data_IF_658795639188
#
_entry.id   IF_658795639188
#
_cell.length_a   1.000
_cell.length_b   1.000
_cell.length_c   1.000
_cell.angle_alpha   90.00
_cell.angle_beta   90.00
_cell.angle_gamma   90.00
#
_symmetry.space_group_name_H-M   'P 1'
#
loop_
_entity.id
_entity.type
_entity.pdbx_description
1 polymer ?
#
# COMPACT_ATOMS: atom_id res chain seq x y z
N UNK A 1 7.84 12.38 -6.21
CA UNK A 1 6.82 13.27 -5.56
C UNK A 1 6.85 14.37 -5.22
N UNK A 2 6.49 15.14 -5.87
CA UNK A 2 6.26 16.73 -5.23
C UNK A 2 6.27 17.07 -4.13
N UNK A 3 6.66 18.21 -3.51
CA UNK A 3 6.29 18.91 -2.13
C UNK A 3 4.97 19.46 -1.93
N UNK A 4 3.95 19.53 -2.95
CA UNK A 4 2.58 19.96 -2.83
C UNK A 4 1.74 18.51 -2.54
N UNK A 5 2.28 17.31 -3.61
CA UNK A 5 1.43 16.13 -3.36
C UNK A 5 1.70 15.48 -2.47
N UNK A 6 2.75 15.90 -1.40
CA UNK A 6 2.88 15.20 -0.13
C UNK A 6 2.59 15.83 0.90
N UNK A 7 2.02 17.62 0.69
CA UNK A 7 1.38 18.02 1.57
C UNK A 7 0.24 17.81 1.53
N UNK A 8 -0.63 17.34 0.59
CA UNK A 8 -2.21 17.36 0.24
C UNK A 8 -2.12 15.59 0.91
N UNK A 9 -1.52 14.54 0.80
CA UNK A 9 -1.55 13.57 1.45
C UNK A 9 -1.41 13.28 2.58
N UNK A 10 -0.25 14.28 3.30
CA UNK A 10 -0.56 14.75 4.79
C UNK A 10 -1.41 15.12 5.30
N UNK A 11 -2.37 15.66 4.80
CA UNK A 11 -3.35 16.83 5.00
C UNK A 11 -4.43 15.90 4.89
N UNK A 12 -4.92 15.27 4.06
CA UNK A 12 -5.92 14.45 3.66
C UNK A 12 -6.12 13.17 4.51
N UNK A 13 -4.78 12.51 4.97
CA UNK A 13 -4.62 11.65 5.90
C UNK A 13 -5.35 12.61 7.58
N UNK A 14 -4.80 13.42 8.09
CA UNK A 14 -5.18 14.09 9.04
C UNK A 14 -6.80 14.67 9.17
N UNK A 15 -7.35 14.95 7.91
CA UNK A 15 -8.74 14.88 8.19
C UNK A 15 -9.52 13.52 8.16
N UNK A 16 -9.02 12.44 7.35
CA UNK A 16 -9.27 10.99 8.09
C UNK A 16 -8.88 10.41 9.57
N UNK A 17 -8.26 10.84 10.10
CA UNK A 17 -8.57 10.16 11.39
C UNK A 17 -9.19 10.90 11.61
N UNK A 18 -9.86 11.69 11.88
CA UNK A 18 -11.17 12.08 12.53
C UNK A 18 -12.79 12.06 11.76
N UNK A 19 -12.55 12.19 9.92
CA UNK A 19 -13.89 12.41 9.39
C UNK A 19 -13.96 10.93 8.67
N UNK A 20 -15.03 10.44 8.26
CA UNK A 20 -15.29 9.32 7.71
C UNK A 20 -14.66 9.58 6.22
N UNK A 21 -14.51 8.67 5.04
CA UNK A 21 -13.88 9.00 3.59
C UNK A 21 -15.04 9.10 2.83
N UNK A 22 -16.72 9.04 3.11
CA UNK A 22 -17.71 9.18 2.48
C UNK A 22 -17.99 11.03 2.16
N UNK A 23 -17.89 11.22 4.21
CA UNK A 23 -18.29 12.92 4.23
C UNK A 23 -16.84 14.39 4.46
N UNK A 24 -15.94 12.92 3.51
CA UNK A 24 -14.85 14.24 3.12
C UNK A 24 -15.10 14.52 1.35
N UNK A 25 -15.14 15.64 1.02
CA UNK A 25 -15.25 16.39 -0.28
C UNK A 25 -13.80 16.56 -0.99
N UNK A 26 -13.34 17.18 -2.30
CA UNK A 26 -12.30 17.99 -2.90
C UNK A 26 -12.16 19.31 -2.20
N UNK A 27 -13.40 20.14 -1.87
CA UNK A 27 -13.35 21.25 -1.23
C UNK A 27 -12.86 21.47 -0.20
N UNK A 28 -12.93 20.32 0.84
CA UNK A 28 -12.38 20.30 2.19
C UNK A 28 -10.85 20.20 1.61
N UNK A 29 -10.75 19.59 0.96
CA UNK A 29 -9.22 19.49 0.85
C UNK A 29 -8.60 20.77 0.35
N UNK A 30 -9.42 21.36 -0.54
CA UNK A 30 -8.87 22.63 -1.10
C UNK A 30 -8.62 23.94 -0.40
N UNK A 31 -9.77 23.91 0.93
CA UNK A 31 -9.93 25.07 1.76
C UNK A 31 -8.46 25.21 2.36
N UNK A 32 -8.09 23.63 2.49
CA UNK A 32 -6.69 23.77 3.62
C UNK A 32 -5.24 23.93 2.99
N UNK A 33 -5.27 23.66 1.81
CA UNK A 33 -3.98 23.13 0.76
C UNK A 33 -4.57 23.49 -0.74
N UNK A 34 -3.53 24.15 -1.69
CA UNK A 34 -3.80 24.41 -3.20
C UNK A 34 -4.07 22.97 -3.62
N UNK A 35 -4.75 23.09 -4.53
CA UNK A 35 -4.77 21.65 -5.16
C UNK A 35 -3.39 21.44 -6.10
N UNK A 36 -3.04 20.25 -6.38
CA UNK A 36 -2.46 19.88 -7.90
C UNK A 36 -3.24 19.88 -8.84
N UNK A 37 -2.75 20.21 -10.34
CA UNK A 37 -3.90 20.13 -11.85
C UNK A 37 -4.15 18.55 -11.25
N UNK A 38 -3.35 17.91 -11.12
CA UNK A 38 -3.73 16.41 -10.81
C UNK A 38 -4.65 15.54 -10.04
N UNK A 39 -4.80 15.96 -9.24
CA UNK A 39 -5.91 15.87 -8.76
C UNK A 39 -7.08 16.53 -8.47
N UNK A 40 -8.18 16.09 -9.45
CA UNK A 40 -9.80 16.89 -9.75
C UNK A 40 -10.94 16.01 -8.86
N UNK A 41 -10.35 14.67 -8.40
CA UNK A 41 -11.82 13.58 -7.69
C UNK A 41 -10.51 13.11 -6.65
N UNK A 42 -12.26 12.82 -5.64
CA UNK A 42 -11.95 11.71 -4.28
C UNK A 42 -10.90 11.17 -4.76
N UNK A 43 -11.05 9.86 -5.94
CA UNK A 43 -10.23 9.10 -6.48
C UNK A 43 -8.39 9.46 -6.64
N UNK A 44 -8.55 10.66 -7.01
CA UNK A 44 -6.71 10.83 -7.74
C UNK A 44 -6.49 11.37 -5.69
N UNK A 45 -7.08 11.98 -5.18
CA UNK A 45 -6.97 11.48 -3.49
C UNK A 45 -6.17 9.99 -2.91
N UNK A 46 -6.45 9.56 -3.34
CA UNK A 46 -6.83 8.20 -2.64
C UNK A 46 -5.14 7.56 -3.44
N UNK A 47 -5.20 7.97 -4.69
CA UNK A 47 -3.87 7.57 -5.81
C UNK A 47 -2.91 8.24 -4.96
N UNK A 48 -2.89 9.21 -4.58
CA UNK A 48 -1.88 10.69 -4.47
C UNK A 48 -1.60 10.04 -2.98
N UNK A 49 -2.34 9.24 -2.22
CA UNK A 49 -1.95 8.88 -0.89
C UNK A 49 -1.42 7.87 -0.67
N UNK A 50 -1.64 6.76 -2.26
CA UNK A 50 -0.66 5.24 -2.02
C UNK A 50 0.18 5.56 -2.56
N UNK A 51 0.45 7.27 -3.44
CA UNK A 51 1.66 7.55 -4.14
C UNK A 51 3.07 8.03 -2.60
N UNK A 52 2.76 8.98 -2.20
CA UNK A 52 2.74 9.12 -0.86
C UNK A 52 3.08 8.29 0.58
N UNK A 53 2.57 6.81 0.54
CA UNK A 53 2.88 5.43 0.79
C UNK A 53 4.35 4.95 0.16
N UNK A 54 4.19 4.96 -1.35
CA UNK A 54 5.17 4.24 -2.16
C UNK A 54 6.70 5.40 -2.02
N UNK A 55 6.21 6.92 -1.59
CA UNK A 55 7.21 7.89 -1.45
C UNK A 55 7.65 7.48 -0.35
N UNK A 56 7.42 6.87 0.75
CA UNK A 56 8.17 7.13 2.13
C UNK A 56 8.45 5.49 2.35
N UNK A 57 8.08 4.22 1.36
CA UNK A 57 8.99 3.04 1.42
C UNK A 57 10.12 3.56 0.77
N UNK A 58 9.89 4.28 -0.65
CA UNK A 58 11.43 4.42 -1.24
C UNK A 58 12.28 4.88 -0.24
N UNK A 59 12.04 5.85 0.88
CA UNK A 59 12.91 6.52 1.99
C UNK A 59 13.55 5.69 3.01
N UNK A 60 12.65 4.88 3.36
CA UNK A 60 12.65 3.63 4.54
C UNK A 60 13.33 2.29 4.14
N UNK A 61 13.52 2.29 2.89
CA UNK A 61 14.07 0.99 2.29
C UNK A 61 15.60 1.28 1.88
N UNK A 62 16.22 2.56 1.92
CA UNK A 62 17.46 3.07 1.10
C UNK A 62 18.59 2.43 1.51
N UNK A 63 18.36 2.00 3.04
CA UNK A 63 19.87 1.43 4.00
C UNK A 63 19.45 0.08 3.72
N UNK A 64 18.42 -0.97 3.33
CA UNK A 64 18.33 -2.36 3.00
C UNK A 64 19.16 -2.81 2.71
N UNK A 65 19.66 -3.56 3.67
CA UNK A 65 21.20 -4.47 3.45
C UNK A 65 20.34 -5.92 2.24
N UNK A 66 21.33 -5.92 1.43
CA UNK A 66 21.29 -7.10 0.37
C UNK A 66 20.86 -8.19 1.24
N UNK A 67 20.00 -9.20 0.97
CA UNK A 67 19.65 -10.51 1.55
C UNK A 67 18.87 -11.68 0.36
N UNK A 68 18.34 -12.26 0.62
CA UNK A 68 17.76 -13.23 -0.23
C UNK A 68 16.44 -12.40 -0.94
N UNK A 69 16.18 -12.78 -1.83
CA UNK A 69 15.01 -11.87 -2.40
C UNK A 69 14.03 -12.03 -1.91
N UNK A 70 13.42 -13.54 -1.25
CA UNK A 70 12.25 -13.33 -0.71
C UNK A 70 12.67 -12.53 0.91
N UNK A 71 13.52 -12.31 1.74
CA UNK A 71 13.92 -11.29 2.79
C UNK A 71 14.01 -9.85 2.41
N UNK A 72 14.47 -9.77 1.29
CA UNK A 72 13.80 -8.38 1.04
C UNK A 72 12.91 -7.62 0.36
N UNK A 73 11.71 -9.19 0.04
CA UNK A 73 10.50 -8.43 -0.30
C UNK A 73 9.73 -8.87 0.92
N UNK A 74 9.83 -9.70 1.69
CA UNK A 74 9.09 -9.90 2.79
C UNK A 74 9.60 -7.78 3.60
N UNK A 75 10.77 -7.23 4.02
CA UNK A 75 11.29 -6.36 4.39
C UNK A 75 10.15 -4.83 3.76
N UNK A 76 10.35 -5.13 2.47
CA UNK A 76 9.63 -3.55 1.67
C UNK A 76 8.55 -3.60 2.40
N UNK A 77 7.71 -5.14 2.11
CA UNK A 77 6.17 -4.77 2.54
C UNK A 77 5.92 -4.71 4.27
N UNK A 78 6.83 -5.36 4.85
CA UNK A 78 6.44 -4.68 6.57
C UNK A 78 6.94 -3.68 6.20
N UNK A 79 7.79 -2.94 5.83
CA UNK A 79 7.47 -1.23 6.23
C UNK A 79 6.46 -0.76 5.21
N UNK A 80 6.19 -1.35 3.85
CA UNK A 80 4.46 -0.65 3.94
C UNK A 80 3.86 -0.74 5.13
N UNK A 81 3.35 -2.06 5.97
CA UNK A 81 2.00 -1.71 6.91
C UNK A 81 2.79 -1.31 7.76
N UNK A 82 4.21 -0.63 8.46
CA UNK A 82 4.78 0.19 9.59
C UNK A 82 4.43 1.24 9.04
N UNK A 83 4.21 2.06 7.67
CA UNK A 83 3.82 3.36 7.04
C UNK A 83 1.90 2.72 7.37
N UNK A 84 0.99 2.51 7.26
CA UNK A 84 0.24 1.65 7.10
C UNK A 84 -0.40 1.96 8.42
N UNK A 85 0.31 1.23 9.58
CA UNK A 85 0.54 1.59 11.29
C UNK A 85 0.11 3.05 11.47
N UNK A 86 1.31 3.99 10.94
CA UNK A 86 1.32 5.24 11.15
C UNK A 86 -0.09 6.07 11.04
N UNK A 87 -0.80 5.72 9.85
CA UNK A 87 -1.95 5.87 9.99
C UNK A 87 -3.38 5.13 9.49
N UNK A 88 -3.05 4.32 10.44
CA UNK A 88 -4.18 3.36 10.94
C UNK A 88 -5.94 4.02 10.82
N UNK A 89 -5.52 5.06 11.72
CA UNK A 89 -7.24 5.78 11.86
C UNK A 89 -8.17 5.54 10.35
N UNK A 90 -7.13 6.21 9.47
CA UNK A 90 -7.40 7.49 8.54
C UNK A 90 -7.77 6.08 7.50
N UNK A 91 -6.75 4.54 7.45
CA UNK A 91 -6.97 3.69 6.54
C UNK A 91 -7.91 2.75 6.85
N UNK A 92 -8.45 2.51 8.04
CA UNK A 92 -9.59 1.96 8.27
C UNK A 92 -10.80 2.46 7.99
N UNK A 93 -10.96 4.02 8.22
CA UNK A 93 -11.71 4.46 7.90
C UNK A 93 -12.14 4.53 6.22
N UNK A 94 -11.04 4.54 4.97
CA UNK A 94 -10.89 4.29 4.02
C UNK A 94 -11.39 3.32 3.87
N UNK A 95 -11.08 2.28 3.96
CA UNK A 95 -11.40 0.55 3.55
C UNK A 95 -13.17 0.49 4.25
N UNK A 96 -13.36 0.60 5.13
CA UNK A 96 -15.11 0.54 5.96
C UNK A 96 -16.02 1.79 5.10
N UNK A 97 -15.12 3.04 4.51
CA UNK A 97 -16.19 3.69 3.28
C UNK A 97 -16.29 2.59 1.75
N UNK A 98 -15.70 1.73 1.91
CA UNK A 98 -15.86 0.97 0.41
C UNK A 98 -16.74 -0.25 0.85
N UNK A 99 -16.83 -1.00 2.22
CA UNK A 99 -17.82 -1.82 2.39
C UNK A 99 -19.29 -2.10 2.18
N UNK A 100 -19.74 -1.09 1.91
CA UNK A 100 -21.06 -0.82 1.04
C UNK A 100 -21.28 -0.78 -0.18
N UNK A 101 -20.40 -0.82 -0.94
CA UNK A 101 -19.94 -0.70 -2.39
C UNK A 101 -18.65 -1.53 -2.76
N UNK A 102 -18.16 -2.60 -2.81
CA UNK A 102 -16.70 -3.06 -2.49
C UNK A 102 -16.49 -3.14 -4.29
N UNK A 103 -17.03 -2.72 -4.94
CA UNK A 103 -16.39 -2.89 -6.71
C UNK A 103 -15.88 -1.59 -6.75
N UNK A 104 -16.47 -0.31 -6.09
CA UNK A 104 -15.84 0.79 -6.08
C UNK A 104 -14.09 0.95 -5.49
N UNK A 105 -13.99 -0.13 -5.27
CA UNK A 105 -12.40 -0.20 -4.64
C UNK A 105 -11.72 -0.59 -6.13
N UNK A 106 -12.21 -1.35 -6.94
CA UNK A 106 -11.42 -2.01 -7.65
C UNK A 106 -10.65 -0.89 -8.86
N UNK A 107 -11.58 0.25 -8.73
CA UNK A 107 -10.77 1.09 -9.34
C UNK A 107 -9.16 1.85 -9.06
N UNK A 108 -8.36 1.01 -7.95
CA UNK A 108 -7.68 1.29 -7.19
C UNK A 108 -6.88 0.21 -7.40
N UNK A 109 -7.27 -0.43 -7.74
CA UNK A 109 -6.09 -2.32 -8.03
C UNK A 109 -5.14 -1.87 -9.19
N UNK A 110 -4.97 -0.51 -10.26
CA UNK A 110 -3.89 -0.41 -11.10
C UNK A 110 -2.85 0.25 -10.16
N UNK A 111 -3.25 1.25 -9.38
CA UNK A 111 -2.33 1.90 -7.82
C UNK A 111 -1.54 0.84 -7.31
N UNK A 112 -2.35 -0.38 -6.72
CA UNK A 112 -1.73 -1.21 -5.67
C UNK A 112 -1.17 -1.38 -7.14
N UNK A 113 -1.01 -2.20 -7.88
CA UNK A 113 -0.12 -3.32 -8.72
C UNK A 113 0.93 -2.33 -8.91
N UNK A 114 0.80 -0.49 -9.59
CA UNK A 114 1.99 -0.21 -9.47
C UNK A 114 3.22 0.24 -8.07
N UNK A 115 2.35 -0.48 -6.90
CA UNK A 115 3.12 -0.36 -5.44
C UNK A 115 3.58 -1.85 -5.28
N UNK A 116 3.35 -2.37 -5.58
CA UNK A 116 3.40 -4.07 -5.75
C UNK A 116 4.96 -3.96 -6.87
N UNK A 117 4.74 -3.52 -7.75
CA UNK A 117 5.49 -3.51 -8.42
C UNK A 117 7.23 -2.60 -8.20
N UNK A 118 6.80 -1.53 -7.82
CA UNK A 118 8.31 -1.00 -6.86
C UNK A 118 8.29 -1.90 -5.80
N UNK A 119 7.57 -2.56 -5.39
CA UNK A 119 8.12 -3.29 -3.94
C UNK A 119 9.11 -4.38 -4.56
N UNK A 120 8.29 -4.58 -5.72
CA UNK A 120 9.61 -5.95 -6.57
C UNK A 120 10.46 -5.76 -7.22
N UNK A 121 10.87 -4.31 -7.24
CA UNK A 121 11.79 -3.31 -8.05
C UNK A 121 12.79 -3.05 -6.81
N UNK A 122 12.17 -2.49 -5.50
CA UNK A 122 13.35 -2.30 -4.47
C UNK A 122 13.96 -3.95 -3.97
N UNK A 123 12.91 -4.73 -4.06
CA UNK A 123 13.58 -5.90 -3.17
C UNK A 123 14.28 -6.79 -4.73
N UNK A 124 14.18 -6.15 -5.55
CA UNK A 124 15.44 -6.97 -6.87
C UNK A 124 14.38 -8.36 -7.29
N UNK A 125 13.20 -7.83 -6.80
CA UNK A 125 12.35 -9.13 -7.31
C UNK A 125 11.94 -9.18 -8.62
N UNK A 126 12.50 -10.00 -9.81
CA UNK A 126 11.79 -9.85 -11.49
C UNK A 126 10.46 -10.12 -11.68
N UNK A 127 10.34 -9.32 -12.27
CA UNK A 127 8.58 -9.17 -12.79
C UNK A 127 8.59 -8.94 -14.35
N UNK A 128 9.32 -8.85 -14.93
CA UNK A 128 9.35 -8.97 -16.28
C UNK A 128 8.62 -10.13 -17.25
N UNK A 129 8.34 -10.25 -18.12
CA UNK A 129 7.52 -11.16 -18.63
C UNK A 129 6.38 -11.96 -18.48
N UNK A 130 5.86 -13.45 -18.77
CA UNK A 130 4.66 -13.31 -18.57
C UNK A 130 4.73 -14.29 -17.16
N UNK A 131 6.05 -15.06 -16.76
CA UNK A 131 6.25 -15.52 -15.84
C UNK A 131 5.98 -13.83 -14.24
N UNK A 132 6.80 -12.81 -14.83
CA UNK A 132 7.03 -12.07 -13.79
C UNK A 132 5.33 -11.24 -13.58
N UNK A 133 4.97 -10.94 -14.83
CA UNK A 133 3.39 -10.84 -14.76
C UNK A 133 2.64 -11.52 -13.58
N UNK A 134 3.09 -13.07 -13.37
CA UNK A 134 2.18 -13.70 -12.71
C UNK A 134 2.66 -13.73 -11.11
N UNK A 135 3.97 -13.63 -11.28
CA UNK A 135 4.65 -12.96 -9.44
C UNK A 135 3.89 -11.82 -8.93
N UNK A 136 3.86 -10.70 -9.84
CA UNK A 136 3.18 -9.65 -9.77
C UNK A 136 1.98 -9.26 -9.12
N UNK A 137 0.93 -10.31 -9.67
CA UNK A 137 -0.08 -10.54 -8.87
C UNK A 137 0.07 -11.53 -7.69
N UNK A 138 0.68 -12.41 -7.94
CA UNK A 138 0.65 -13.18 -6.61
C UNK A 138 1.34 -12.40 -5.65
N UNK A 139 2.53 -11.52 -6.05
CA UNK A 139 2.19 -10.87 -4.53
C UNK A 139 1.38 -9.33 -4.44
N UNK A 140 -0.12 -9.27 -5.11
CA UNK A 140 -1.01 -8.39 -5.00
C UNK A 140 -1.66 -9.26 -3.72
N UNK A 141 -2.14 -10.12 -4.14
CA UNK A 141 -2.85 -11.25 -3.66
C UNK A 141 -2.35 -11.26 -2.25
N UNK A 142 -0.98 -11.46 -2.20
CA UNK A 142 -0.47 -11.71 -0.85
C UNK A 142 -0.45 -10.33 0.06
N UNK A 143 -0.12 -9.29 -0.34
CA UNK A 143 -0.08 -8.07 -0.08
C UNK A 143 -1.61 -7.94 0.82
N UNK A 144 -3.08 -8.00 0.03
CA UNK A 144 -3.89 -8.08 0.09
C UNK A 144 -4.59 -9.00 1.23
N UNK A 145 -4.18 -10.25 1.33
CA UNK A 145 -4.01 -11.19 2.38
C UNK A 145 -3.72 -11.12 3.54
N UNK A 146 -2.40 -10.30 3.76
CA UNK A 146 -2.37 -9.31 4.37
C UNK A 146 -2.45 -8.58 5.13
N UNK A 147 -2.76 -7.47 4.52
CA UNK A 147 -3.59 -6.17 4.37
C UNK A 147 -4.90 -6.97 5.67
N UNK A 148 -5.61 -7.95 5.25
CA UNK A 148 -6.95 -8.11 6.38
C UNK A 148 -6.26 -8.33 7.50
N UNK A 149 -5.45 -9.47 7.47
CA UNK A 149 -4.49 -9.83 8.90
C UNK A 149 -4.37 -8.48 9.56
N UNK A 150 -3.83 -7.65 8.88
CA UNK A 150 -3.17 -6.13 9.48
C UNK A 150 -4.05 -5.67 10.23
N UNK A 151 -5.50 -5.21 9.54
CA UNK A 151 -6.73 -5.24 10.58
C UNK A 151 -7.15 -5.60 11.28
N UNK A 152 -6.90 -6.25 11.91
CA UNK A 152 -7.40 -7.12 12.39
C UNK A 152 -5.92 -7.40 13.68
N UNK A 153 -4.83 -7.07 13.48
CA UNK A 153 -3.49 -6.88 14.63
C UNK A 153 -3.61 -5.93 15.06
N UNK A 154 -3.78 -5.75 16.53
CA UNK A 154 -3.28 -4.72 17.72
C UNK A 154 -2.43 -4.96 18.48
N UNK A 155 -1.54 -5.64 17.75
CA UNK A 155 0.14 -5.38 18.55
C UNK A 155 0.70 -4.54 18.19
N UNK A 156 1.34 -3.87 19.07
CA UNK A 156 2.59 -2.78 18.24
C UNK A 156 3.66 -2.89 17.22
N UNK A 157 4.05 -4.40 17.66
CA UNK A 157 5.14 -4.83 16.96
C UNK A 157 4.62 -5.63 15.61
N UNK A 158 3.25 -5.52 14.85
CA UNK A 158 2.31 -6.01 13.84
C UNK A 158 2.78 -7.69 13.75
N UNK A 159 3.03 -8.51 14.92
CA UNK A 159 3.10 -9.86 15.18
C UNK A 159 2.46 -10.64 14.08
N UNK A 160 1.13 -10.56 14.27
CA UNK A 160 -0.09 -11.23 13.19
C UNK A 160 0.51 -11.13 11.88
N UNK A 161 0.46 -9.74 11.45
CA UNK A 161 0.75 -9.59 10.56
C UNK A 161 2.54 -9.41 9.43
N UNK A 162 3.46 -10.02 10.09
CA UNK A 162 4.70 -10.09 9.93
C UNK A 162 4.93 -11.64 10.28
N UNK A 163 4.02 -12.71 10.64
CA UNK A 163 3.93 -14.20 10.91
C UNK A 163 3.27 -14.49 9.62
N UNK A 164 2.06 -13.99 9.33
CA UNK A 164 0.70 -13.84 7.97
C UNK A 164 1.96 -14.10 6.55
N UNK A 165 2.73 -13.09 6.40
CA UNK A 165 3.41 -12.23 5.36
C UNK A 165 4.22 -12.99 5.39
N UNK A 166 5.16 -13.38 6.14
CA UNK A 166 6.24 -14.64 6.15
C UNK A 166 5.57 -15.90 5.31
N UNK A 167 4.69 -16.61 5.85
CA UNK A 167 3.97 -17.66 5.99
C UNK A 167 3.49 -17.58 4.30
N UNK A 168 2.74 -16.73 3.68
CA UNK A 168 2.67 -16.05 2.67
C UNK A 168 3.40 -16.40 1.32
N UNK A 169 4.51 -15.64 1.68
CA UNK A 169 5.68 -15.55 0.47
C UNK A 169 6.32 -16.63 0.59
N UNK A 170 6.43 -17.82 1.80
CA UNK A 170 7.02 -19.57 2.01
C UNK A 170 6.12 -20.22 0.84
N UNK A 171 4.71 -19.47 0.97
CA UNK A 171 3.88 -20.66 0.58
C UNK A 171 4.17 -20.27 -1.16
N UNK A 172 4.50 -19.24 -1.64
CA UNK A 172 4.27 -18.93 -3.02
C UNK A 172 5.47 -19.55 -3.61
N UNK A 173 6.58 -19.27 -2.84
CA UNK A 173 7.94 -19.63 -2.94
C UNK A 173 8.03 -21.60 -3.21
N UNK A 174 7.50 -21.72 -2.55
CA UNK A 174 7.05 -23.57 -2.50
C UNK A 174 5.98 -23.91 -4.09
N UNK A 175 4.99 -22.59 -4.42
CA UNK A 175 4.23 -22.81 -5.37
C UNK A 175 5.16 -22.99 -6.96
N UNK A 176 5.74 -21.61 -6.82
CA UNK A 176 5.99 -20.70 -7.95
C UNK A 176 7.33 -22.37 -8.43
N UNK A 177 8.64 -22.74 -7.60
CA UNK A 177 9.15 -23.77 -7.77
C UNK A 177 8.67 -25.13 -8.39
N UNK A 178 7.54 -25.05 -7.75
CA UNK A 178 6.67 -26.19 -8.72
C UNK A 178 6.02 -26.42 -10.25
N UNK A 179 5.72 -25.35 -10.50
CA UNK A 179 5.43 -24.40 -11.96
C UNK A 179 6.36 -24.08 -13.05
N UNK A 180 7.70 -24.34 -11.99
CA UNK A 180 8.58 -23.51 -13.10
C UNK A 180 9.66 -24.66 -13.51
#
# INVERSE_FOLDING_TARGET
MNKEQIQIAKKTLKILSNKSWGLISIKDISRVSKLPKNIKNKNDLLKNINRYFDYLIKINTRTLEVSSKKDMLFEVIMARFDILQKYRKSIIKIYESFRPNPHKSLLLIPSFLESMMLSADIAKFDTKGIKGTIKLKGLFIIYVATFFIWMNDKTKSLEKTMTALDKYLDQSGKFMNKIV
#
